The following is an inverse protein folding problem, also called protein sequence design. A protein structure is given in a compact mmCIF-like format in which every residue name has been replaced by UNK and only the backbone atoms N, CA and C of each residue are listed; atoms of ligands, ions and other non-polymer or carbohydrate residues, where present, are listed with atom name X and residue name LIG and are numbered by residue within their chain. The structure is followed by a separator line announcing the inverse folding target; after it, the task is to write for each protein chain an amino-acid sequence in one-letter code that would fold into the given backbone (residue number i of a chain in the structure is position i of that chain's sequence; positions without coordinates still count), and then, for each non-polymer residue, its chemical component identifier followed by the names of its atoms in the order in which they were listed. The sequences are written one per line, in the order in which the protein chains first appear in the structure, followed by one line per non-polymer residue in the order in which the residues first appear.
data_IF_542399501905
#
_entry.id   IF_542399501905
#
_cell.length_a   1.000
_cell.length_b   1.000
_cell.length_c   1.000
_cell.angle_alpha   90.00
_cell.angle_beta   90.00
_cell.angle_gamma   90.00
#
_symmetry.space_group_name_H-M   'P 1'
#
loop_
_entity.id
_entity.type
_entity.pdbx_description
1 polymer ?
#
# COMPACT_ATOMS: atom_id res chain seq x y z
N UNK A 1 -1.46 -23.41 1.15
CA UNK A 1 -2.12 -22.35 0.78
C UNK A 1 -3.24 -21.97 1.21
N UNK A 2 -4.60 -22.78 1.54
CA UNK A 2 -5.53 -22.51 2.07
C UNK A 2 -5.51 -22.26 3.49
N UNK A 3 -4.43 -22.94 4.83
CA UNK A 3 -3.97 -22.31 5.94
C UNK A 3 -3.38 -21.27 6.02
N UNK A 4 -2.14 -21.00 5.05
CA UNK A 4 -1.85 -19.51 5.29
C UNK A 4 -2.89 -18.41 4.57
N UNK A 5 -3.78 -18.45 4.16
CA UNK A 5 -5.08 -17.31 3.65
C UNK A 5 -6.12 -17.64 5.04
N UNK A 6 -6.17 -18.72 5.74
CA UNK A 6 -6.90 -18.69 6.82
C UNK A 6 -6.42 -17.78 7.94
N UNK A 7 -5.05 -17.98 8.04
CA UNK A 7 -4.13 -17.50 9.03
C UNK A 7 -4.21 -15.72 8.59
N UNK A 8 -4.29 -15.40 7.62
CA UNK A 8 -3.67 -14.23 7.13
C UNK A 8 -5.60 -13.25 8.03
N UNK A 9 -6.57 -14.45 7.46
CA UNK A 9 -8.08 -13.56 8.04
C UNK A 9 -8.30 -13.42 9.54
N UNK A 10 -7.88 -14.87 9.76
CA UNK A 10 -8.45 -15.54 11.62
C UNK A 10 -7.17 -14.62 12.51
N UNK A 11 -5.97 -14.25 12.29
CA UNK A 11 -5.02 -13.33 13.03
C UNK A 11 -5.17 -11.80 13.47
N UNK A 12 -6.10 -11.43 12.09
CA UNK A 12 -6.80 -10.25 11.65
C UNK A 12 -5.36 -8.99 11.36
N UNK A 13 -4.46 -9.88 10.56
CA UNK A 13 -3.58 -9.08 10.29
C UNK A 13 -3.58 -7.49 9.44
N UNK A 14 -2.97 -6.99 9.81
CA UNK A 14 -2.61 -5.66 8.87
C UNK A 14 -1.72 -5.77 7.26
N UNK A 15 -2.47 -5.57 6.63
CA UNK A 15 -1.55 -6.13 4.76
C UNK A 15 -1.45 -4.51 4.64
N UNK A 16 0.28 -4.92 4.14
CA UNK A 16 0.79 -3.49 3.62
C UNK A 16 1.78 -4.08 2.14
N UNK A 17 1.03 -3.49 0.83
CA UNK A 17 1.42 -3.64 -0.20
C UNK A 17 2.15 -2.50 -0.66
N UNK A 18 3.76 -2.99 -1.74
CA UNK A 18 4.74 -1.64 -1.39
C UNK A 18 4.61 -1.39 -2.98
N UNK A 19 3.45 -1.50 -3.43
CA UNK A 19 2.81 -0.60 -4.93
C UNK A 19 1.96 0.09 -4.63
N UNK A 20 1.10 0.20 -3.48
CA UNK A 20 0.60 0.49 -2.85
C UNK A 20 0.69 0.91 -1.68
N UNK A 21 2.34 1.79 -1.18
CA UNK A 21 2.40 2.11 -0.14
C UNK A 21 1.75 3.28 0.60
N UNK A 22 1.44 3.74 -0.06
CA UNK A 22 0.67 5.29 0.66
C UNK A 22 -0.45 4.99 1.15
N UNK A 23 -1.60 4.04 0.20
CA UNK A 23 -2.73 3.32 1.59
C UNK A 23 -2.05 2.57 2.69
N UNK A 24 -0.95 1.88 2.40
CA UNK A 24 -0.85 0.91 2.98
C UNK A 24 -0.30 2.00 4.62
N UNK A 25 0.47 2.83 4.39
CA UNK A 25 0.76 3.85 5.45
C UNK A 25 -0.34 4.79 5.80
N UNK A 26 -1.55 4.96 5.48
CA UNK A 26 -2.63 5.20 5.82
C UNK A 26 -3.21 4.10 6.92
N UNK A 27 -3.29 3.06 6.00
CA UNK A 27 -4.01 2.32 7.08
C UNK A 27 -3.18 1.95 8.59
N UNK A 28 -1.99 1.84 8.08
CA UNK A 28 -0.77 1.92 9.76
C UNK A 28 -1.14 2.98 10.33
N UNK A 29 -1.05 4.15 9.95
CA UNK A 29 -1.49 5.40 10.80
C UNK A 29 -2.79 5.26 11.30
N UNK A 30 -3.95 4.75 10.70
CA UNK A 30 -5.09 4.64 11.58
C UNK A 30 -4.97 3.58 12.40
N UNK A 31 -4.16 2.34 12.52
CA UNK A 31 -3.97 1.27 13.57
C UNK A 31 -3.46 2.17 14.56
N UNK A 32 -2.18 2.84 14.93
CA UNK A 32 -0.99 3.38 15.54
C UNK A 32 -1.47 4.74 16.41
N UNK A 33 -2.05 5.36 15.40
CA UNK A 33 -2.12 6.84 15.66
C UNK A 33 -3.42 7.12 15.59
N UNK A 34 -4.62 7.01 16.25
CA UNK A 34 -6.02 7.58 15.88
C UNK A 34 -5.89 8.88 16.18
N UNK A 35 -5.27 9.12 16.56
CA UNK A 35 -5.07 10.90 16.98
C UNK A 35 -4.36 11.36 16.26
N UNK A 36 -4.03 11.57 15.49
CA UNK A 36 -3.15 11.83 14.45
C UNK A 36 -2.09 12.52 14.51
N UNK A 37 -1.30 12.64 15.82
CA UNK A 37 -0.19 13.13 16.55
C UNK A 37 1.24 12.47 15.57
N UNK A 38 1.37 11.24 15.17
CA UNK A 38 2.46 10.92 14.79
C UNK A 38 2.31 11.59 13.05
N UNK A 39 1.28 11.72 12.55
CA UNK A 39 0.99 12.08 11.15
C UNK A 39 2.06 12.83 10.42
N UNK A 40 2.93 13.83 10.88
CA UNK A 40 4.45 14.52 10.00
C UNK A 40 6.02 12.83 10.11
N UNK A 41 5.50 12.23 10.78
CA UNK A 41 5.95 11.27 10.34
C UNK A 41 6.03 10.30 9.47
N UNK A 42 4.56 9.87 9.27
CA UNK A 42 3.55 9.08 7.81
C UNK A 42 4.13 10.09 6.56
N UNK A 43 4.30 11.32 6.77
CA UNK A 43 4.00 12.46 5.57
C UNK A 43 5.87 11.90 5.48
N UNK A 44 6.47 11.77 6.02
CA UNK A 44 8.01 11.54 6.27
C UNK A 44 8.23 10.38 4.60
N UNK A 45 7.16 9.44 5.15
CA UNK A 45 7.47 8.23 4.42
C UNK A 45 6.48 7.75 3.30
N UNK A 46 5.99 8.81 3.17
CA UNK A 46 4.88 8.94 2.08
C UNK A 46 3.20 8.45 1.65
N UNK A 47 3.03 8.99 3.07
CA UNK A 47 1.64 8.97 3.26
C UNK A 47 1.26 10.32 2.44
N UNK A 48 0.19 10.37 1.21
CA UNK A 48 -0.47 10.95 0.58
C UNK A 48 -1.18 12.01 1.34
N UNK A 49 -1.30 12.93 2.02
CA UNK A 49 -2.30 13.94 2.37
C UNK A 49 -3.34 14.50 1.71
N UNK A 50 -4.35 13.44 1.05
CA UNK A 50 -5.66 14.47 0.68
C UNK A 50 -6.22 15.26 1.98
N UNK A 51 -5.63 15.06 2.86
CA UNK A 51 -6.13 15.89 4.32
C UNK A 51 -6.28 17.73 3.70
N UNK A 52 -7.48 17.92 3.41
CA UNK A 52 -7.19 18.98 3.02
C UNK A 52 -6.92 19.77 4.52
N UNK A 53 -6.16 20.07 4.37
CA UNK A 53 -5.94 21.58 5.39
C UNK A 53 -6.58 22.80 4.81
N UNK A 54 -7.79 22.45 5.44
CA UNK A 54 -8.43 23.91 5.58
C UNK A 54 -8.14 24.57 6.53
N UNK A 55 -7.14 25.22 5.89
CA UNK A 55 -6.71 26.81 6.67
C UNK A 55 -7.61 27.33 7.07
N UNK A 56 -8.37 28.10 8.32
CA UNK A 56 -9.44 29.43 8.02
C UNK A 56 -9.13 30.33 7.75
N UNK A 57 -8.12 30.29 6.96
CA UNK A 57 -7.70 31.49 5.86
C UNK A 57 -7.88 31.26 4.31
N UNK A 58 -8.90 30.39 4.04
CA UNK A 58 -8.81 30.46 2.60
C UNK A 58 -8.10 30.45 1.31
N UNK A 59 -6.23 30.31 1.96
CA UNK A 59 -5.70 30.50 1.29
C UNK A 59 -4.89 29.04 1.54
N UNK A 60 -5.50 28.15 0.08
CA UNK A 60 -4.71 26.91 -0.31
C UNK A 60 -3.04 26.73 -0.60
N UNK A 61 -2.55 26.79 0.02
CA UNK A 61 -0.49 26.90 -0.10
C UNK A 61 -0.57 25.60 -0.15
N UNK A 62 -0.56 25.09 -1.63
CA UNK A 62 -0.05 23.69 -2.48
C UNK A 62 1.17 23.43 -1.98
N UNK A 63 2.09 23.16 -0.91
CA UNK A 63 3.20 22.75 -0.41
C UNK A 63 2.84 21.46 0.21
N UNK A 64 3.87 20.52 0.43
CA UNK A 64 5.13 20.38 -1.02
C UNK A 64 4.81 18.77 -1.47
N UNK A 65 5.23 19.06 -2.65
CA UNK A 65 5.44 17.77 -3.26
C UNK A 65 6.77 16.79 -3.26
N UNK A 66 6.57 16.28 -1.72
CA UNK A 66 7.94 15.70 -1.45
C UNK A 66 8.30 14.55 -2.47
N UNK A 67 8.46 14.66 -3.61
CA UNK A 67 9.14 13.31 -4.11
C UNK A 67 9.61 12.60 -3.61
N UNK A 68 9.29 11.53 -2.82
CA UNK A 68 9.58 10.27 -2.24
C UNK A 68 10.84 9.30 -3.19
N UNK A 69 11.54 9.17 -3.22
CA UNK A 69 12.15 8.20 -4.10
C UNK A 69 12.24 7.03 -3.91
N UNK A 70 10.31 6.48 -4.08
CA UNK A 70 10.66 5.29 -4.86
C UNK A 70 12.08 4.22 -5.65
N UNK A 71 12.46 3.26 -5.18
CA UNK A 71 13.15 2.26 -5.50
C UNK A 71 14.94 3.68 -5.11
N UNK A 72 15.83 3.02 -4.67
CA UNK A 72 17.25 3.26 -4.15
C UNK A 72 17.84 2.92 -5.96
N UNK A 73 17.64 2.04 -6.84
CA UNK A 73 17.69 1.99 -7.86
C UNK A 73 17.81 2.51 -8.93
N UNK A 74 18.46 3.56 -8.97
CA UNK A 74 18.44 4.34 -10.09
C UNK A 74 18.75 3.96 -11.71
N UNK A 75 19.52 2.87 -11.68
CA UNK A 75 19.90 2.29 -12.72
C UNK A 75 19.17 1.03 -13.70
N UNK A 76 18.76 0.30 -12.73
CA UNK A 76 17.57 -1.29 -12.86
C UNK A 76 16.15 -0.89 -12.39
N UNK A 77 15.25 -0.99 -12.86
CA UNK A 77 13.78 -1.45 -12.34
C UNK A 77 14.02 -3.06 -12.10
N UNK A 78 13.18 -3.85 -11.37
CA UNK A 78 12.60 -4.61 -11.29
C UNK A 78 12.05 -5.40 -12.35
N UNK A 79 11.15 -4.15 -12.82
CA UNK A 79 10.21 -4.41 -13.77
C UNK A 79 11.29 -4.44 -15.31
N UNK A 80 12.21 -3.78 -15.26
CA UNK A 80 13.07 -4.29 -16.58
C UNK A 80 13.87 -5.65 -16.68
N UNK A 81 14.15 -5.99 -15.52
CA UNK A 81 14.62 -7.39 -14.84
C UNK A 81 13.52 -8.60 -15.46
N UNK A 82 12.21 -8.39 -14.92
CA UNK A 82 10.97 -9.07 -15.17
C UNK A 82 10.80 -9.25 -16.63
N UNK A 83 10.79 -8.18 -17.40
CA UNK A 83 10.56 -7.90 -19.07
C UNK A 83 11.83 -8.66 -19.42
N UNK A 84 12.93 -8.81 -19.55
CA UNK A 84 13.98 -9.53 -20.07
C UNK A 84 13.60 -10.88 -19.83
N UNK A 85 13.42 -11.13 -18.60
CA UNK A 85 13.16 -12.65 -18.08
C UNK A 85 12.25 -13.28 -18.95
N UNK A 86 11.16 -12.01 -18.97
CA UNK A 86 9.82 -12.56 -20.01
C UNK A 86 10.37 -13.03 -21.30
N UNK A 87 11.46 -12.59 -21.84
CA UNK A 87 11.76 -13.20 -23.70
C UNK A 87 11.65 -14.27 -23.61
N UNK A 88 12.64 -15.38 -22.26
CA UNK A 88 12.45 -16.68 -21.85
C UNK A 88 11.39 -17.65 -21.88
N UNK A 89 10.51 -18.24 -22.81
CA UNK A 89 9.09 -18.92 -22.40
C UNK A 89 9.68 -20.20 -21.86
N UNK A 90 10.45 -20.58 -21.64
CA UNK A 90 10.63 -22.16 -21.14
C UNK A 90 11.16 -21.70 -19.29
N UNK A 91 11.85 -20.84 -19.47
CA UNK A 91 12.46 -20.61 -18.16
C UNK A 91 11.22 -19.62 -17.63
N UNK A 92 10.01 -18.89 -17.93
CA UNK A 92 9.00 -18.71 -17.17
C UNK A 92 8.01 -19.49 -17.05
N UNK A 93 7.91 -20.32 -18.13
CA UNK A 93 6.90 -21.45 -17.55
C UNK A 93 7.14 -22.03 -16.00
N UNK A 94 8.63 -22.24 -15.76
CA UNK A 94 9.30 -23.03 -14.79
C UNK A 94 8.93 -22.71 -13.50
N UNK A 95 9.36 -20.82 -13.53
CA UNK A 95 9.03 -19.70 -12.81
C UNK A 95 7.73 -19.67 -12.34
N UNK A 96 6.71 -19.77 -13.24
CA UNK A 96 5.37 -19.77 -13.19
C UNK A 96 5.18 -20.39 -12.02
N UNK A 97 5.81 -21.55 -12.37
CA UNK A 97 5.18 -23.23 -11.58
C UNK A 97 5.04 -22.99 -10.41
N UNK A 98 7.33 -22.52 -10.31
CA UNK A 98 7.55 -22.27 -9.39
C UNK A 98 7.04 -21.35 -7.99
N UNK A 99 6.49 -20.17 -8.68
CA UNK A 99 6.38 -19.41 -7.55
C UNK A 99 4.27 -19.18 -7.69
N UNK A 100 3.57 -19.94 -8.47
CA UNK A 100 2.31 -20.44 -8.32
C UNK A 100 1.53 -19.79 -7.03
N UNK A 101 1.97 -20.57 -5.90
CA UNK A 101 1.66 -20.44 -4.84
C UNK A 101 1.79 -19.14 -4.02
N UNK A 102 3.05 -18.39 -4.33
CA UNK A 102 3.18 -17.18 -3.73
C UNK A 102 2.21 -16.02 -5.07
N UNK A 103 2.28 -16.06 -5.67
CA UNK A 103 1.05 -15.39 -6.59
C UNK A 103 -0.49 -15.52 -6.52
N UNK A 104 -0.60 -16.80 -5.93
CA UNK A 104 -2.24 -16.89 -5.10
C UNK A 104 -2.24 -16.07 -3.71
N UNK A 105 -1.03 -16.74 -3.15
CA UNK A 105 -1.32 -15.59 -1.31
C UNK A 105 -1.32 -13.95 -1.67
N UNK A 106 -0.51 -13.91 -2.58
CA UNK A 106 -0.14 -12.12 -2.98
C UNK A 106 -1.49 -11.67 -3.43
N UNK A 107 -2.01 -12.70 -4.11
CA UNK A 107 -3.49 -12.22 -4.83
C UNK A 107 -4.69 -11.84 -3.96
N UNK A 108 -4.81 -13.03 -3.08
CA UNK A 108 -5.80 -12.91 -2.04
C UNK A 108 -4.86 -11.78 -1.18
N UNK A 109 -4.25 -11.79 -0.65
CA UNK A 109 -3.68 -10.74 0.02
C UNK A 109 -4.10 -9.46 -0.19
N UNK A 110 -3.31 -9.16 -1.28
CA UNK A 110 -4.09 -7.89 -2.33
C UNK A 110 -5.48 -7.53 -2.28
N UNK A 111 -6.34 -8.22 -2.83
CA UNK A 111 -7.53 -8.42 -3.27
C UNK A 111 -8.80 -7.96 -2.07
N UNK A 112 -8.07 -9.44 -1.46
CA UNK A 112 -9.18 -9.52 -0.45
C UNK A 112 -9.22 -9.26 1.13
N UNK A 113 -7.64 -8.52 1.43
CA UNK A 113 -7.43 -8.06 2.60
C UNK A 113 -7.10 -6.78 2.45
N UNK A 114 -5.97 -6.52 1.78
CA UNK A 114 -5.27 -4.83 1.54
C UNK A 114 -6.32 -3.81 0.99
N UNK A 115 -7.17 -4.32 -0.16
CA UNK A 115 -7.94 -3.04 -0.45
C UNK A 115 -9.17 -3.18 0.11
N UNK A 116 -9.76 -4.23 0.56
CA UNK A 116 -11.11 -4.53 1.72
C UNK A 116 -10.58 -3.37 2.71
N UNK A 117 -9.48 -3.48 3.43
CA UNK A 117 -9.02 -3.10 4.99
C UNK A 117 -9.14 -1.34 4.23
N UNK A 118 -8.73 -0.78 3.01
CA UNK A 118 -8.35 0.19 2.64
C UNK A 118 -9.70 0.86 2.67
N UNK A 119 -10.50 0.06 1.57
CA UNK A 119 -12.00 0.58 1.60
C UNK A 119 -13.49 0.96 2.91
N UNK A 120 -12.32 0.01 3.96
CA UNK A 120 -13.31 0.01 5.07
C UNK A 120 -12.57 1.59 5.83
N UNK A 121 -12.08 1.84 5.83
CA UNK A 121 -11.23 2.95 6.27
C UNK A 121 -11.70 4.27 5.51
N UNK A 122 -11.82 4.32 4.15
CA UNK A 122 -12.01 5.55 3.44
C UNK A 122 -14.05 5.75 3.89
N UNK A 123 -14.49 4.25 3.64
CA UNK A 123 -15.80 4.99 4.13
C UNK A 123 -15.98 5.09 5.79
N UNK A 124 -15.36 4.78 6.59
CA UNK A 124 -14.95 5.26 8.20
C UNK A 124 -14.99 6.56 8.46
N UNK A 125 -14.23 7.51 7.54
CA UNK A 125 -13.78 8.39 7.56
C UNK A 125 -15.04 9.09 6.63
N UNK A 126 -15.66 9.14 5.56
CA UNK A 126 -16.69 9.76 4.88
C UNK A 126 -18.18 9.28 6.14
N UNK A 127 -18.33 8.31 7.19
CA UNK A 127 -19.86 8.57 8.18
C UNK A 127 -19.09 9.02 9.14
N UNK A 128 -17.48 9.63 9.62
CA UNK A 128 -17.61 10.38 10.81
C UNK A 128 -16.97 11.86 10.25
N UNK A 129 -18.19 12.76 9.71
CA UNK A 129 -17.64 14.00 9.11
C UNK A 129 -17.42 15.10 10.82
N UNK A 130 -15.97 15.31 10.95
CA UNK A 130 -15.70 15.99 12.46
C UNK A 130 -16.48 17.13 12.78
N UNK A 131 -16.94 16.63 13.53
CA UNK A 131 -17.74 17.96 14.27
C UNK A 131 -16.90 18.61 14.95
#
# INVERSE_FOLDING_TARGET
VRLTMSNLVENKVLIGIVEHMSDSLELLQHVLDMDDELLPAFELFGMNTTATRRNNNGTSTTASKRTITANKSKKFSTRQVVTELKRDVEFMTIFEEYVKYESLIYEFARVELHERQVQLLRKKNEATPQL
#
